data_IF_427484019068
#
_entry.id   IF_427484019068
#
_cell.length_a   1.000
_cell.length_b   1.000
_cell.length_c   1.000
_cell.angle_alpha   90.00
_cell.angle_beta   90.00
_cell.angle_gamma   90.00
#
_symmetry.space_group_name_H-M   'P 1'
#
loop_
_entity.id
_entity.type
_entity.pdbx_description
1 polymer ?
#
# COMPACT_ATOMS: atom_id res chain seq x y z
N UNK A 1 19.14 21.32 -11.51
CA UNK A 1 18.21 22.79 -11.15
C UNK A 1 18.20 22.42 -9.81
N UNK A 2 18.19 21.74 -8.85
CA UNK A 2 18.44 21.69 -7.41
C UNK A 2 20.16 22.43 -6.94
N UNK A 3 20.98 23.01 -7.60
CA UNK A 3 21.47 24.11 -7.07
C UNK A 3 21.44 24.98 -6.64
N UNK A 4 20.59 25.96 -6.37
CA UNK A 4 19.83 26.86 -5.87
C UNK A 4 19.08 26.43 -4.83
N UNK A 5 18.87 25.44 -4.11
CA UNK A 5 17.38 25.56 -3.23
C UNK A 5 17.97 26.39 -2.17
N UNK A 6 17.49 27.22 -1.35
CA UNK A 6 17.98 27.94 -0.58
C UNK A 6 17.14 26.99 0.91
N UNK A 7 17.82 25.97 1.14
CA UNK A 7 16.84 25.11 2.60
C UNK A 7 16.45 26.06 3.26
N UNK A 8 17.04 26.94 4.12
CA UNK A 8 17.01 27.43 5.25
C UNK A 8 15.71 28.76 5.12
N UNK A 9 15.30 28.86 4.09
CA UNK A 9 14.08 29.52 3.78
C UNK A 9 12.72 28.39 3.41
N UNK A 10 13.19 27.13 3.24
CA UNK A 10 11.89 26.69 3.32
C UNK A 10 10.83 26.46 4.21
N UNK A 11 9.61 25.97 3.79
CA UNK A 11 8.25 25.96 4.65
C UNK A 11 8.80 24.83 5.72
N UNK A 12 8.03 24.61 6.86
CA UNK A 12 8.32 23.65 8.07
C UNK A 12 8.83 21.86 7.34
N UNK A 13 7.08 22.13 6.90
CA UNK A 13 6.45 20.85 6.22
C UNK A 13 7.87 20.55 5.14
N UNK A 14 8.35 21.12 4.20
CA UNK A 14 9.18 21.05 3.04
C UNK A 14 10.78 20.57 3.81
N UNK A 15 11.02 21.28 4.75
CA UNK A 15 12.36 21.60 5.27
C UNK A 15 12.24 19.83 6.12
N UNK A 16 11.17 19.56 6.60
CA UNK A 16 11.15 17.76 7.20
C UNK A 16 11.14 16.98 6.19
N UNK A 17 10.32 17.32 5.11
CA UNK A 17 10.52 16.42 4.13
C UNK A 17 11.89 16.32 3.44
N UNK A 18 12.63 17.49 2.90
CA UNK A 18 14.02 17.45 2.42
C UNK A 18 14.85 16.90 3.31
N UNK A 19 14.90 16.93 4.72
CA UNK A 19 15.49 15.86 6.00
C UNK A 19 15.10 14.24 5.76
N UNK A 20 13.87 13.79 5.48
CA UNK A 20 13.48 12.64 5.48
C UNK A 20 13.97 11.98 4.00
N UNK A 21 13.75 12.58 2.85
CA UNK A 21 14.16 12.16 1.31
C UNK A 21 15.14 12.47 0.63
N UNK A 22 15.75 13.86 1.31
CA UNK A 22 16.55 14.76 0.38
C UNK A 22 15.85 15.33 -0.62
N UNK A 23 16.93 16.39 -0.68
CA UNK A 23 16.18 17.59 -1.47
C UNK A 23 15.73 17.70 -2.75
N UNK A 24 16.51 16.66 -3.53
CA UNK A 24 16.46 16.45 -4.76
C UNK A 24 14.59 15.10 -4.88
N UNK A 25 14.36 14.31 -3.86
CA UNK A 25 13.13 13.74 -3.82
C UNK A 25 12.24 14.82 -3.19
N UNK A 26 12.33 15.73 -2.49
CA UNK A 26 11.74 16.75 -1.95
C UNK A 26 10.68 17.53 -3.27
N UNK A 27 11.90 18.10 -4.35
CA UNK A 27 11.35 18.90 -4.79
C UNK A 27 10.15 18.15 -6.05
N UNK A 28 10.74 17.04 -6.42
CA UNK A 28 9.67 16.09 -7.16
C UNK A 28 8.15 16.27 -6.72
N UNK A 29 8.09 15.85 -5.24
CA UNK A 29 6.90 15.87 -4.77
C UNK A 29 6.28 17.25 -4.92
N UNK A 30 7.19 18.51 -3.94
CA UNK A 30 7.03 19.77 -4.82
C UNK A 30 5.70 19.77 -5.91
N UNK A 31 6.54 19.83 -7.11
CA UNK A 31 6.04 20.30 -8.45
C UNK A 31 5.48 19.15 -9.12
N UNK A 32 4.79 17.55 -8.17
CA UNK A 32 3.87 17.23 -8.70
C UNK A 32 2.64 17.09 -7.30
N UNK A 33 2.68 17.82 -6.54
CA UNK A 33 1.56 17.72 -5.76
C UNK A 33 1.14 19.19 -4.89
N UNK A 34 1.87 20.32 -5.36
CA UNK A 34 1.69 21.28 -4.48
C UNK A 34 0.62 22.19 -5.45
N UNK A 35 -0.35 22.62 -4.23
CA UNK A 35 -1.93 23.51 -4.24
C UNK A 35 -3.00 21.98 -4.27
N UNK A 36 -2.11 20.66 -3.86
CA UNK A 36 -3.13 19.86 -3.59
C UNK A 36 -3.38 19.10 -2.14
N UNK A 37 -4.61 19.10 -2.00
CA UNK A 37 -5.08 18.51 -0.35
C UNK A 37 -4.29 16.57 -0.62
N UNK A 38 -3.60 16.43 -0.15
CA UNK A 38 -2.74 15.17 0.05
C UNK A 38 -3.60 14.67 1.83
N UNK A 39 -3.47 13.34 1.64
CA UNK A 39 -3.73 12.24 2.78
C UNK A 39 -3.36 10.75 2.02
N UNK A 40 -2.36 10.57 3.31
CA UNK A 40 -1.62 9.76 3.27
C UNK A 40 -2.16 8.43 3.86
N UNK A 41 -2.04 7.18 2.87
CA UNK A 41 -2.98 6.03 3.16
C UNK A 41 -2.16 5.17 4.42
N UNK A 42 -3.03 4.80 5.86
CA UNK A 42 -2.23 3.79 6.29
C UNK A 42 -1.99 2.33 6.52
N UNK A 43 -2.58 1.94 5.28
CA UNK A 43 -2.13 0.93 4.63
C UNK A 43 -1.46 1.13 3.49
N UNK A 44 0.12 0.51 3.33
CA UNK A 44 1.08 0.86 2.19
C UNK A 44 0.25 -0.05 0.81
N UNK A 45 -0.01 -1.29 1.17
CA UNK A 45 -0.83 -2.07 0.20
C UNK A 45 -2.02 -1.84 0.16
N UNK A 46 -2.63 -1.60 -1.54
CA UNK A 46 -3.82 -1.95 -2.06
C UNK A 46 -4.52 -3.02 -1.14
N UNK A 47 -5.75 -2.88 -0.46
CA UNK A 47 -6.67 -3.68 0.11
C UNK A 47 -6.73 -4.97 -1.08
N UNK A 48 -7.72 -4.91 -2.40
CA UNK A 48 -7.61 -6.03 -3.26
C UNK A 48 -6.90 -6.53 -3.73
N UNK A 49 -5.83 -5.60 -4.53
CA UNK A 49 -4.39 -6.24 -4.88
C UNK A 49 -3.63 -7.14 -3.72
N UNK A 50 -3.68 -6.81 -2.51
CA UNK A 50 -3.21 -7.13 -1.15
C UNK A 50 -3.72 -8.40 -0.99
N UNK A 51 -5.56 -8.83 -1.29
CA UNK A 51 -6.15 -9.87 -1.34
C UNK A 51 -5.96 -10.53 -2.56
N UNK A 52 -5.55 -10.45 -3.29
CA UNK A 52 -4.98 -11.22 -4.85
C UNK A 52 -3.92 -12.09 -4.06
N UNK A 53 -3.05 -11.31 -3.80
CA UNK A 53 -1.49 -11.91 -3.63
C UNK A 53 -1.64 -12.49 -2.10
N UNK A 54 -2.26 -12.94 -1.16
CA UNK A 54 -2.76 -13.65 -0.04
C UNK A 54 -3.24 -14.58 -0.77
N UNK A 55 -4.62 -14.52 -1.60
CA UNK A 55 -4.72 -15.96 -1.85
C UNK A 55 -3.74 -17.05 -2.50
N UNK A 56 -2.82 -16.28 -3.88
CA UNK A 56 -1.90 -16.73 -4.52
C UNK A 56 -0.80 -17.11 -3.78
N UNK A 57 -0.38 -16.71 -2.44
CA UNK A 57 0.80 -17.03 -1.98
C UNK A 57 0.70 -17.91 -0.66
N UNK A 58 -0.66 -18.03 -0.55
CA UNK A 58 -0.77 -18.88 0.99
C UNK A 58 -0.54 -20.63 0.76
N UNK A 59 0.11 -20.60 1.70
CA UNK A 59 0.82 -22.18 1.47
C UNK A 59 0.00 -23.23 2.54
N UNK A 60 -1.15 -23.20 2.90
CA UNK A 60 -1.55 -23.84 4.27
C UNK A 60 -1.69 -23.17 5.66
N UNK A 61 -0.69 -22.58 5.92
CA UNK A 61 -0.07 -21.86 7.41
C UNK A 61 1.06 -20.43 7.31
N UNK A 62 1.23 -20.25 6.37
CA UNK A 62 1.59 -18.71 6.26
C UNK A 62 1.12 -17.86 6.74
N UNK A 63 -0.61 -17.79 7.18
CA UNK A 63 -1.31 -16.75 7.73
C UNK A 63 -0.69 -15.63 7.97
N UNK A 64 0.04 -15.61 9.39
CA UNK A 64 0.40 -14.60 10.22
C UNK A 64 1.68 -13.80 9.27
N UNK A 65 2.82 -14.60 8.68
CA UNK A 65 3.67 -13.67 7.62
C UNK A 65 2.90 -12.77 6.55
N UNK A 66 1.73 -13.69 5.94
CA UNK A 66 1.54 -12.70 4.89
C UNK A 66 0.21 -11.35 5.77
N UNK A 67 0.09 -11.54 6.59
CA UNK A 67 -0.64 -10.49 7.05
C UNK A 67 0.29 -9.67 7.99
N UNK A 68 1.49 -9.63 8.23
CA UNK A 68 2.57 -8.94 8.22
C UNK A 68 3.39 -8.13 7.19
N UNK A 69 3.30 -8.59 6.03
CA UNK A 69 4.02 -8.27 5.32
C UNK A 69 3.14 -7.40 4.37
N UNK A 70 1.79 -7.77 4.08
CA UNK A 70 0.30 -6.50 3.63
C UNK A 70 0.08 -5.64 4.87
N UNK A 71 0.56 -5.91 5.71
CA UNK A 71 0.01 -4.65 6.72
C UNK A 71 -1.41 -4.99 7.20
N UNK A 72 -1.98 -6.07 7.53
CA UNK A 72 -2.96 -6.72 7.55
C UNK A 72 -3.53 -7.49 8.61
N UNK A 73 -4.70 -7.28 9.54
CA UNK A 73 -4.80 -8.14 10.67
C UNK A 73 -4.97 -9.88 10.34
N UNK A 74 -4.55 -10.60 10.94
CA UNK A 74 -4.55 -12.21 10.49
C UNK A 74 -6.51 -12.54 10.16
N UNK A 75 -7.04 -11.24 10.44
CA UNK A 75 -8.79 -11.61 10.69
C UNK A 75 -8.57 -11.94 9.57
N UNK A 76 -8.14 -10.70 8.86
CA UNK A 76 -8.62 -9.98 7.73
C UNK A 76 -7.94 -11.29 6.36
N UNK A 77 -6.84 -11.83 6.62
CA UNK A 77 -6.30 -12.67 6.08
C UNK A 77 -6.97 -13.91 6.00
N UNK A 78 -7.92 -14.20 7.02
CA UNK A 78 -8.80 -15.65 7.28
C UNK A 78 -9.84 -15.32 6.13
N UNK A 79 -10.09 -13.62 6.13
CA UNK A 79 -11.57 -13.42 5.95
C UNK A 79 -11.30 -13.35 3.94
N UNK A 80 -10.33 -13.05 3.70
CA UNK A 80 -9.76 -13.36 2.39
C UNK A 80 -9.85 -14.60 1.58
N UNK A 81 -9.20 -15.47 2.44
CA UNK A 81 -8.82 -16.96 2.48
C UNK A 81 -10.01 -17.80 2.12
N UNK A 82 -11.15 -17.24 2.95
CA UNK A 82 -12.45 -18.15 3.27
C UNK A 82 -13.73 -17.45 1.86
N UNK A 83 -13.20 -16.31 1.47
CA UNK A 83 -13.91 -15.86 0.35
C UNK A 83 -13.91 -16.36 -0.75
N UNK A 84 -12.23 -16.52 -1.49
CA UNK A 84 -11.49 -17.25 -2.02
C UNK A 84 -12.21 -18.38 -2.63
N UNK A 85 -12.59 -19.33 -1.14
CA UNK A 85 -12.72 -20.55 -1.16
C UNK A 85 -14.36 -21.10 -1.55
N UNK A 86 -14.81 -19.66 -0.96
CA UNK A 86 -16.52 -19.72 -1.66
C UNK A 86 -17.15 -19.66 -2.46
N UNK A 87 -15.56 -18.45 -3.24
CA UNK A 87 -16.15 -17.84 -4.79
C UNK A 87 -15.54 -18.92 -5.90
N UNK A 88 -14.52 -19.81 -5.39
CA UNK A 88 -14.56 -21.23 -6.34
C UNK A 88 -15.52 -22.23 -5.69
N UNK A 89 -16.00 -22.77 -5.37
CA UNK A 89 -17.00 -23.65 -5.40
C UNK A 89 -18.76 -23.14 -5.77
N UNK A 90 -18.94 -21.59 -5.53
CA UNK A 90 -19.81 -21.15 -6.67
C UNK A 90 -19.15 -21.29 -7.94
N UNK A 91 -18.25 -20.96 -8.55
CA UNK A 91 -17.52 -21.06 -9.91
C UNK A 91 -18.08 -22.67 -10.42
N UNK A 92 -17.20 -23.27 -9.46
CA UNK A 92 -17.58 -25.17 -9.68
C UNK A 92 -18.84 -25.82 -9.56
N UNK A 93 -19.78 -24.87 -9.32
CA UNK A 93 -21.48 -25.39 -9.57
C UNK A 93 -21.99 -24.77 -10.66
N UNK A 94 -21.79 -23.32 -11.02
CA UNK A 94 -22.38 -22.66 -12.48
C UNK A 94 -21.78 -23.72 -13.84
N UNK A 95 -21.06 -24.42 -13.55
CA UNK A 95 -20.33 -24.72 -14.83
C UNK A 95 -20.64 -26.84 -14.92
N UNK A 96 -21.53 -27.03 -14.01
CA UNK A 96 -22.23 -28.13 -13.67
C UNK A 96 -23.69 -28.12 -14.19
N UNK A 97 -23.92 -27.38 -14.72
CA UNK A 97 -25.69 -27.19 -15.28
C UNK A 97 -25.59 -26.43 -16.72
#
# INVERSE_FOLDING_TARGET
>A
MTDKLDIGALHNFYHGLSDLVGPEAMMKIYEQYKGTQLSVPVHLYDRDLAAQRVVREFNGHNQQDLARIYGYSEKWVKSVLRQARQDEQLAAKQHRD
#
